data_IF_324757917800
#
_entry.id   IF_324757917800
#
_cell.length_a   1.000
_cell.length_b   1.000
_cell.length_c   1.000
_cell.angle_alpha   90.00
_cell.angle_beta   90.00
_cell.angle_gamma   90.00
#
_symmetry.space_group_name_H-M   'P 1'
#
loop_
_entity.id
_entity.type
_entity.pdbx_description
1 polymer ?
#
# COMPACT_ATOMS: atom_id res chain seq x y z
N UNK A 1 -1.14 -2.13 6.16
CA UNK A 1 -0.29 -1.00 7.10
C UNK A 1 0.84 -1.52 7.66
N UNK A 2 1.69 -1.23 8.14
CA UNK A 2 2.36 -1.31 9.02
C UNK A 2 2.01 -1.88 10.30
N UNK A 3 2.66 -2.57 11.18
CA UNK A 3 2.60 -2.11 12.80
C UNK A 3 3.01 -0.89 12.93
N UNK A 4 1.90 -0.28 14.02
CA UNK A 4 2.12 1.21 14.44
C UNK A 4 3.72 1.52 15.41
N UNK A 5 4.02 0.52 15.89
CA UNK A 5 5.30 0.14 16.66
C UNK A 5 7.12 0.47 15.61
N UNK A 6 6.40 -0.10 14.23
CA UNK A 6 7.63 0.35 13.30
C UNK A 6 7.38 1.26 13.14
N UNK A 7 6.36 1.88 12.36
CA UNK A 7 5.80 3.56 12.14
C UNK A 7 6.44 4.26 12.78
N UNK A 8 6.42 4.24 14.29
CA UNK A 8 7.00 5.05 15.59
C UNK A 8 8.50 4.90 15.68
N UNK A 9 9.47 3.58 15.40
CA UNK A 9 10.40 3.55 15.45
C UNK A 9 11.16 4.27 14.57
N UNK A 10 10.68 4.17 13.17
CA UNK A 10 11.15 5.38 11.68
C UNK A 10 11.17 6.42 12.04
N UNK A 11 9.75 6.61 12.83
CA UNK A 11 9.98 8.27 13.19
C UNK A 11 10.64 8.99 14.13
N UNK A 12 10.86 7.92 14.89
CA UNK A 12 12.03 8.13 16.17
C UNK A 12 11.74 9.79 16.63
N UNK A 13 12.64 10.82 17.45
CA UNK A 13 12.55 11.88 17.22
C UNK A 13 11.77 12.69 16.85
N UNK A 14 11.69 12.72 15.42
CA UNK A 14 10.82 13.74 14.62
C UNK A 14 9.24 14.53 15.37
N UNK A 15 9.46 15.85 15.58
CA UNK A 15 8.00 16.22 15.95
C UNK A 15 7.86 16.91 15.35
N UNK A 16 7.95 17.67 14.50
CA UNK A 16 6.72 18.25 13.28
C UNK A 16 6.72 17.40 12.11
N UNK A 17 6.20 16.54 11.88
CA UNK A 17 5.29 15.62 10.73
C UNK A 17 4.53 15.98 9.89
N UNK A 18 4.77 16.17 8.64
CA UNK A 18 3.93 16.20 7.29
C UNK A 18 2.97 14.51 7.18
N UNK A 19 2.32 14.52 6.33
CA UNK A 19 1.54 12.84 6.27
C UNK A 19 0.65 13.33 4.86
N UNK A 20 1.09 12.71 3.96
CA UNK A 20 0.46 12.49 2.62
C UNK A 20 -0.01 10.77 2.11
N UNK A 21 -1.60 10.79 1.92
CA UNK A 21 -2.32 10.05 1.88
C UNK A 21 -2.61 10.12 -0.05
N UNK A 22 -2.88 8.52 -0.57
CA UNK A 22 -3.40 8.51 -1.95
C UNK A 22 -4.77 8.03 -1.65
N UNK A 23 -5.51 8.64 -2.52
CA UNK A 23 -6.90 8.95 -2.81
C UNK A 23 -7.55 8.02 -3.46
N UNK A 24 -6.09 7.02 -4.24
CA UNK A 24 -7.01 5.66 -4.90
C UNK A 24 -6.24 4.46 -4.48
N UNK A 25 -5.54 3.63 -4.65
CA UNK A 25 -5.64 2.17 -4.11
C UNK A 25 -5.59 1.94 -3.23
N UNK A 26 -4.49 3.17 -1.85
CA UNK A 26 -4.46 3.06 -0.71
C UNK A 26 -5.99 3.53 0.07
N UNK A 27 -7.18 4.50 -0.61
CA UNK A 27 -7.77 4.42 -0.20
C UNK A 27 -8.77 3.24 -0.26
N UNK A 28 -9.21 2.77 -1.61
CA UNK A 28 -9.74 1.69 -1.58
C UNK A 28 -9.31 0.22 -0.83
N UNK A 29 -8.10 -0.08 -0.58
CA UNK A 29 -7.64 -1.03 0.81
C UNK A 29 -7.60 -0.69 2.23
N UNK A 30 -8.03 0.57 2.64
CA UNK A 30 -8.58 1.35 3.79
C UNK A 30 -7.00 0.79 4.56
N UNK A 31 -5.93 2.03 3.68
CA UNK A 31 -4.61 2.04 4.43
C UNK A 31 -4.07 3.48 4.16
N UNK A 32 -4.63 4.08 3.61
CA UNK A 32 -4.08 5.56 3.14
C UNK A 32 -4.79 6.45 2.82
N UNK A 33 -6.21 6.76 2.66
CA UNK A 33 -7.49 7.18 2.85
C UNK A 33 -7.72 8.63 3.38
N UNK A 34 -8.24 9.51 3.02
CA UNK A 34 -8.83 10.31 4.47
C UNK A 34 -8.93 10.14 5.56
N UNK A 35 -9.73 8.93 5.74
CA UNK A 35 -10.18 8.33 7.08
C UNK A 35 -8.86 7.79 8.07
N UNK A 36 -8.04 7.18 7.39
CA UNK A 36 -6.98 6.71 7.81
C UNK A 36 -5.58 7.76 8.66
N UNK A 37 -5.87 8.33 7.30
CA UNK A 37 -5.08 9.77 7.34
C UNK A 37 -4.89 10.88 8.62
N UNK A 38 -6.16 10.76 8.97
CA UNK A 38 -6.99 11.42 10.26
C UNK A 38 -6.76 10.23 11.72
N UNK A 39 -6.98 9.34 11.42
CA UNK A 39 -6.45 8.17 12.32
C UNK A 39 -5.39 8.34 12.66
N UNK A 40 -4.51 8.18 11.41
CA UNK A 40 -2.60 8.71 12.11
C UNK A 40 -2.59 9.81 12.56
N UNK A 41 -2.64 11.01 12.24
CA UNK A 41 -2.98 12.37 13.03
C UNK A 41 -3.45 12.36 14.39
N UNK A 42 -4.31 12.22 14.57
CA UNK A 42 -5.19 11.76 15.58
C UNK A 42 -3.94 10.96 16.86
N UNK A 43 -3.65 9.88 16.49
CA UNK A 43 -2.24 9.36 17.18
C UNK A 43 -0.93 9.94 17.55
N UNK A 44 -0.52 10.54 16.39
CA UNK A 44 0.51 10.96 16.48
C UNK A 44 0.28 11.90 17.16
N UNK A 45 -0.39 12.79 17.25
CA UNK A 45 -0.71 13.95 18.47
C UNK A 45 -0.86 13.53 19.58
N UNK A 46 -1.60 12.57 19.75
CA UNK A 46 -1.47 11.66 21.78
C UNK A 46 -0.08 10.81 21.88
N UNK A 47 0.35 10.92 21.02
CA UNK A 47 1.92 10.82 20.82
C UNK A 47 2.83 11.55 21.61
N UNK A 48 2.14 13.10 21.48
CA UNK A 48 2.98 14.41 21.87
C UNK A 48 3.59 14.55 20.21
N UNK A 49 3.54 14.44 19.19
CA UNK A 49 3.90 14.96 18.13
C UNK A 49 3.06 15.84 17.24
N UNK A 50 3.35 17.10 16.71
CA UNK A 50 2.60 18.29 15.82
C UNK A 50 2.60 17.89 14.20
N UNK A 51 1.38 17.37 14.12
CA UNK A 51 1.30 17.34 12.86
C UNK A 51 1.01 18.89 11.85
N UNK A 52 1.74 19.06 11.28
CA UNK A 52 2.33 20.35 10.90
C UNK A 52 1.01 20.47 9.71
N UNK A 53 0.91 19.61 8.82
CA UNK A 53 0.24 19.20 7.71
C UNK A 53 -0.26 18.29 6.79
N UNK A 54 -1.49 17.92 6.42
CA UNK A 54 -1.80 16.53 5.84
C UNK A 54 -2.13 16.91 4.32
N UNK A 55 -2.24 16.14 3.63
CA UNK A 55 -2.30 16.16 2.22
C UNK A 55 -2.64 14.82 1.61
N UNK A 56 -3.53 15.12 0.60
CA UNK A 56 -4.29 13.95 -0.27
C UNK A 56 -3.79 14.19 -1.70
N UNK A 57 -2.80 13.12 -2.49
CA UNK A 57 -3.01 12.97 -3.48
C UNK A 57 -3.83 11.94 -4.57
N UNK A 58 -4.08 12.24 -5.54
CA UNK A 58 -5.32 11.70 -6.10
C UNK A 58 -4.08 10.39 -6.28
N UNK A 59 -3.55 9.85 -7.00
CA UNK A 59 -2.22 9.20 -7.25
C UNK A 59 -0.96 9.40 -6.67
N UNK A 60 -0.56 8.81 -5.53
CA UNK A 60 0.79 9.01 -4.85
C UNK A 60 1.70 8.71 -6.25
N UNK A 61 1.95 8.02 -7.16
CA UNK A 61 2.60 7.55 -8.12
C UNK A 61 2.48 7.87 -9.11
N UNK A 62 1.90 9.62 -9.24
CA UNK A 62 1.99 10.36 -10.14
C UNK A 62 3.01 11.59 -9.86
N UNK A 63 4.24 12.06 -10.17
CA UNK A 63 4.82 12.64 -9.68
C UNK A 63 4.54 14.03 -9.84
N UNK A 64 3.46 14.40 -11.12
CA UNK A 64 3.03 16.00 -11.25
C UNK A 64 1.71 16.43 -10.17
N UNK A 65 0.70 15.14 -9.46
CA UNK A 65 -0.06 15.03 -8.68
C UNK A 65 0.75 15.35 -7.45
N UNK A 66 1.95 14.50 -7.17
CA UNK A 66 2.65 14.94 -6.12
C UNK A 66 3.09 16.24 -5.75
N UNK A 67 3.86 16.65 -6.72
CA UNK A 67 4.15 18.32 -6.78
C UNK A 67 3.38 18.93 -6.38
N UNK A 68 1.90 19.26 -6.86
CA UNK A 68 1.21 19.78 -6.29
C UNK A 68 0.53 19.88 -4.53
N UNK A 69 0.58 18.52 -4.51
CA UNK A 69 0.17 18.47 -2.96
C UNK A 69 1.09 18.12 -2.05
N UNK A 70 2.40 18.06 -2.05
CA UNK A 70 3.36 18.68 -1.91
C UNK A 70 3.66 20.22 -1.42
N UNK A 71 2.82 21.69 -2.39
CA UNK A 71 3.24 22.43 -2.34
C UNK A 71 3.23 23.26 -0.59
N UNK A 72 2.09 22.76 -0.23
CA UNK A 72 1.65 23.24 1.09
C UNK A 72 2.92 22.89 2.06
N UNK A 73 3.47 21.51 2.41
CA UNK A 73 4.52 20.87 2.43
C UNK A 73 6.17 21.90 2.75
N UNK A 74 6.20 22.67 1.48
CA UNK A 74 7.54 22.97 1.29
C UNK A 74 7.81 24.49 2.32
N UNK A 75 6.73 25.25 2.80
CA UNK A 75 6.85 26.26 3.45
C UNK A 75 7.45 25.60 4.97
N UNK A 76 6.79 24.57 4.88
CA UNK A 76 6.15 23.80 6.90
C UNK A 76 8.15 23.58 7.65
N UNK A 77 8.32 24.06 8.31
CA UNK A 77 9.64 23.08 9.07
C UNK A 77 9.59 21.84 9.59
N UNK A 78 9.42 20.60 8.54
CA UNK A 78 8.94 19.27 9.19
C UNK A 78 10.31 18.91 9.11
N UNK A 79 10.38 17.91 10.17
CA UNK A 79 11.43 17.15 10.91
C UNK A 79 11.28 15.65 9.53
N UNK A 80 10.21 15.31 9.20
CA UNK A 80 9.75 14.36 8.28
C UNK A 80 8.11 14.31 7.66
N UNK A 81 8.26 13.74 6.76
CA UNK A 81 6.55 13.02 6.28
C UNK A 81 6.04 11.78 6.06
N UNK A 82 5.23 11.34 6.38
CA UNK A 82 4.43 9.99 6.25
C UNK A 82 3.71 9.84 5.09
N UNK A 83 4.84 9.06 4.11
CA UNK A 83 3.95 8.59 3.39
C UNK A 83 2.62 7.11 3.35
N UNK A 84 1.52 7.69 3.44
CA UNK A 84 0.33 6.67 2.94
C UNK A 84 0.22 6.00 2.21
N UNK A 85 1.27 5.53 1.51
CA UNK A 85 0.36 5.04 0.03
C UNK A 85 1.37 3.78 -0.50
N UNK A 86 1.08 2.95 -1.80
CA UNK A 86 2.28 2.03 -1.58
C UNK A 86 3.57 2.08 -1.61
N UNK A 87 4.71 1.31 -2.04
CA UNK A 87 5.94 1.60 -2.10
C UNK A 87 6.73 2.48 -3.33
N UNK A 88 5.67 2.34 -4.14
CA UNK A 88 6.38 3.06 -5.19
C UNK A 88 5.56 4.80 -4.91
N UNK A 89 4.32 4.84 -4.53
CA UNK A 89 3.96 6.45 -4.20
C UNK A 89 4.84 7.07 -3.19
N UNK A 90 4.93 6.33 -1.51
CA UNK A 90 6.71 6.57 -1.08
C UNK A 90 7.57 7.01 -1.78
N UNK A 91 7.87 6.21 -2.81
CA UNK A 91 9.28 6.52 -3.45
C UNK A 91 9.14 8.14 -4.33
N UNK A 92 7.94 8.06 -4.81
CA UNK A 92 7.35 9.62 -5.55
C UNK A 92 7.42 10.53 -4.69
N UNK A 93 6.60 10.51 -3.67
CA UNK A 93 6.51 11.96 -2.41
C UNK A 93 8.12 12.31 -2.02
N UNK A 94 8.88 10.99 -1.54
CA UNK A 94 10.43 11.35 -1.47
C UNK A 94 11.01 11.93 -2.44
N UNK A 95 10.84 11.66 -3.57
CA UNK A 95 11.82 12.70 -4.44
C UNK A 95 11.22 14.36 -4.67
N UNK A 96 9.77 14.18 -3.94
CA UNK A 96 9.56 15.86 -3.99
C UNK A 96 9.40 16.38 -2.94
N UNK A 97 9.99 15.37 -1.55
CA UNK A 97 9.80 16.67 -0.33
C UNK A 97 10.88 17.23 0.00
N UNK A 98 11.93 17.95 -0.99
CA UNK A 98 12.73 18.55 -0.45
C UNK A 98 13.90 17.82 0.12
N UNK A 99 14.38 16.85 0.22
CA UNK A 99 15.53 16.31 0.44
C UNK A 99 14.51 15.95 2.22
N UNK A 100 14.07 16.32 2.82
CA UNK A 100 12.88 15.43 4.09
C UNK A 100 12.77 14.27 4.27
N UNK A 101 13.14 13.28 5.21
CA UNK A 101 12.89 11.96 5.22
C UNK A 101 11.57 11.97 5.49
N UNK A 102 11.39 10.91 4.24
CA UNK A 102 9.92 10.51 4.07
C UNK A 102 9.99 8.13 4.24
N UNK A 103 9.14 8.18 5.76
CA UNK A 103 8.47 7.36 5.98
C UNK A 103 7.63 6.76 5.20
N UNK A 104 7.60 4.79 5.11
CA UNK A 104 5.92 4.69 4.38
C UNK A 104 5.15 3.90 5.62
N UNK A 105 4.17 4.39 5.59
CA UNK A 105 3.29 3.55 6.97
C UNK A 105 2.74 2.27 6.82
N UNK A 106 3.01 1.82 5.54
CA UNK A 106 2.53 0.68 4.54
C UNK A 106 3.40 -0.36 3.94
N UNK A 107 3.40 -1.60 4.40
CA UNK A 107 3.97 -2.72 3.18
C UNK A 107 3.07 -2.86 2.51
N UNK A 108 3.98 -3.06 0.68
CA UNK A 108 2.96 -3.19 -0.31
C UNK A 108 3.38 -4.85 -0.42
N UNK A 109 2.19 -5.40 -0.27
CA UNK A 109 2.19 -7.18 0.11
C UNK A 109 1.83 -7.80 -1.38
N UNK A 110 0.63 -6.74 -2.52
CA UNK A 110 0.40 -7.51 -3.46
C UNK A 110 -0.37 -6.50 -4.61
N UNK A 111 -0.61 -6.96 -5.85
CA UNK A 111 -1.89 -5.95 -6.75
C UNK A 111 -2.84 -7.21 -6.37
N UNK A 112 -4.31 -6.87 -6.44
CA UNK A 112 -5.17 -7.36 -6.04
C UNK A 112 -6.40 -7.00 -6.09
N UNK A 113 -7.69 -6.95 -6.28
CA UNK A 113 -8.92 -6.42 -6.48
C UNK A 113 -9.54 -6.49 -5.35
N UNK A 114 -10.52 -5.60 -4.69
CA UNK A 114 -11.15 -5.31 -3.42
C UNK A 114 -12.67 -6.19 -4.10
N UNK A 115 -13.00 -6.85 -3.21
CA UNK A 115 -13.93 -7.97 -3.58
C UNK A 115 -15.18 -7.44 -2.95
N UNK A 116 -14.91 -7.01 -2.06
CA UNK A 116 -16.37 -6.05 -1.28
C UNK A 116 -15.58 -5.58 -0.07
N UNK A 117 -16.01 -4.53 0.19
CA UNK A 117 -15.22 -3.61 1.55
C UNK A 117 -14.63 -4.36 2.65
N UNK A 118 -13.33 -4.21 2.84
CA UNK A 118 -12.68 -5.19 4.13
C UNK A 118 -12.35 -6.01 3.47
N UNK A 119 -12.73 -6.87 2.40
CA UNK A 119 -12.06 -8.09 1.80
C UNK A 119 -11.10 -7.74 0.15
N UNK A 120 -10.32 -8.20 0.26
CA UNK A 120 -9.11 -7.95 -0.66
C UNK A 120 -8.15 -9.44 -0.95
N UNK A 121 -8.50 -9.47 -2.35
CA UNK A 121 -7.52 -10.78 -3.00
C UNK A 121 -6.30 -10.32 -3.93
N UNK A 122 -5.48 -11.37 -3.92
CA UNK A 122 -4.44 -11.06 -4.18
C UNK A 122 -4.72 -11.71 -5.95
N UNK A 123 -4.25 -10.96 -7.05
CA UNK A 123 -4.28 -11.55 -8.50
C UNK A 123 -3.47 -11.18 -9.45
N UNK A 124 -2.38 -10.23 -8.71
CA UNK A 124 -0.79 -10.74 -9.82
C UNK A 124 0.54 -9.78 -8.56
N UNK A 125 1.62 -10.74 -8.97
CA UNK A 125 2.89 -10.83 -8.22
C UNK A 125 3.43 -10.14 -9.23
N UNK A 126 3.18 -8.86 -10.39
CA UNK A 126 4.21 -8.75 -11.07
C UNK A 126 5.31 -9.69 -11.52
N UNK A 127 5.05 -10.35 -12.13
CA UNK A 127 6.07 -11.75 -13.05
C UNK A 127 6.68 -10.95 -14.33
N UNK A 128 6.00 -10.35 -14.97
CA UNK A 128 6.40 -9.56 -15.91
C UNK A 128 6.42 -10.85 -17.34
N UNK A 129 5.47 -11.87 -16.93
CA UNK A 129 5.28 -12.47 -17.98
C UNK A 129 3.51 -12.94 -17.91
N UNK A 130 3.02 -12.51 -18.67
CA UNK A 130 1.61 -12.83 -18.46
C UNK A 130 1.10 -13.85 -19.56
N UNK A 131 0.68 -14.84 -18.73
CA UNK A 131 -0.07 -16.06 -19.01
C UNK A 131 -1.51 -15.94 -18.78
N UNK A 132 -2.14 -14.78 -18.59
CA UNK A 132 -3.93 -14.82 -18.56
C UNK A 132 -4.19 -15.39 -19.96
N UNK A 133 -3.85 -14.53 -21.44
CA UNK A 133 -4.27 -15.67 -22.43
C UNK A 133 -4.25 -16.94 -22.66
N UNK A 134 -3.81 -17.52 -22.12
CA UNK A 134 -3.55 -18.88 -22.10
C UNK A 134 -4.55 -20.03 -20.55
N UNK A 135 -5.04 -19.32 -19.88
CA UNK A 135 -5.27 -19.42 -19.04
C UNK A 135 -6.64 -19.54 -18.53
N UNK A 136 -7.34 -18.45 -19.41
CA UNK A 136 -8.69 -18.71 -19.18
C UNK A 136 -9.19 -16.81 -18.61
N UNK A 137 -8.20 -16.09 -18.09
CA UNK A 137 -8.06 -14.87 -17.29
C UNK A 137 -8.00 -15.38 -16.12
N UNK A 138 -7.15 -16.09 -15.50
CA UNK A 138 -6.88 -16.99 -14.40
C UNK A 138 -5.50 -16.93 -13.91
N UNK A 139 -4.82 -16.09 -12.96
CA UNK A 139 -3.61 -16.52 -13.21
C UNK A 139 -2.84 -17.54 -11.85
N UNK A 140 -2.37 -18.97 -12.36
CA UNK A 140 -2.11 -19.81 -11.77
C UNK A 140 -0.51 -19.37 -10.57
N UNK A 141 -0.09 -17.94 -10.87
CA UNK A 141 1.03 -18.09 -10.50
C UNK A 141 0.70 -17.04 -9.35
N UNK A 142 -0.24 -16.43 -9.25
CA UNK A 142 -0.96 -15.98 -7.71
C UNK A 142 -1.73 -16.85 -7.20
N UNK A 143 -2.68 -17.42 -7.87
CA UNK A 143 -4.28 -18.65 -7.36
C UNK A 143 -3.42 -19.49 -7.01
N UNK A 144 -2.74 -20.19 -7.56
CA UNK A 144 -2.18 -21.86 -6.95
C UNK A 144 -1.09 -21.49 -5.85
N UNK A 145 -1.49 -22.02 -4.65
CA UNK A 145 -0.69 -22.03 -3.81
C UNK A 145 1.11 -22.40 -3.99
N UNK A 146 1.00 -23.62 -4.61
CA UNK A 146 2.25 -24.00 -5.40
C UNK A 146 2.49 -23.13 -6.83
N UNK A 147 2.44 -22.12 -7.05
CA UNK A 147 2.46 -21.22 -8.37
C UNK A 147 3.14 -21.93 -9.68
N UNK A 148 1.59 -23.43 -9.98
CA UNK A 148 1.91 -24.57 -11.23
C UNK A 148 0.92 -23.88 -11.94
N UNK A 149 1.75 -23.49 -13.09
CA UNK A 149 1.32 -23.26 -14.44
C UNK A 149 0.87 -24.37 -15.31
N UNK A 150 0.76 -25.43 -14.93
CA UNK A 150 1.08 -26.81 -16.01
C UNK A 150 -0.33 -27.72 -15.58
N UNK A 151 -1.59 -26.93 -14.88
CA UNK A 151 -2.74 -27.99 -14.44
C UNK A 151 -2.67 -28.29 -13.08
N UNK A 152 -3.95 -29.20 -12.75
CA UNK A 152 -3.45 -29.35 -11.60
C UNK A 152 -2.54 -30.62 -10.99
N UNK A 153 -2.34 -30.22 -9.44
CA UNK A 153 -1.04 -30.78 -8.90
C UNK A 153 -0.88 -32.44 -8.71
N UNK A 154 -1.95 -32.96 -9.23
CA UNK A 154 -2.49 -34.26 -8.71
C UNK A 154 -2.91 -34.67 -7.11
N UNK A 155 -2.64 -33.49 -6.36
CA UNK A 155 -3.27 -33.03 -4.82
C UNK A 155 -4.64 -32.95 -4.65
N UNK A 156 -5.02 -31.79 -5.71
CA UNK A 156 -6.40 -32.00 -5.67
C UNK A 156 -7.79 -32.58 -5.73
N UNK A 157 -8.45 -32.08 -4.69
CA UNK A 157 -9.78 -33.47 -4.41
C UNK A 157 -10.95 -32.83 -4.73
N UNK A 158 -11.76 -33.16 -5.41
CA UNK A 158 -13.13 -32.38 -5.85
C UNK A 158 -12.72 -31.12 -6.28
N UNK A 159 -12.36 -30.75 -7.03
CA UNK A 159 -12.04 -29.14 -7.42
C UNK A 159 -11.45 -28.69 -6.31
N UNK A 160 -10.88 -28.58 -4.85
CA UNK A 160 -10.31 -27.67 -3.82
C UNK A 160 -8.46 -28.26 -3.70
N UNK A 161 -7.58 -27.39 -3.55
CA UNK A 161 -6.65 -27.16 -3.25
C UNK A 161 -6.26 -27.94 -2.75
N UNK A 162 -4.91 -29.08 -2.83
CA UNK A 162 -4.88 -29.59 -1.46
C UNK A 162 -3.65 -28.91 -0.67
N UNK A 163 -3.31 -27.91 -0.64
CA UNK A 163 -2.51 -26.71 0.38
C UNK A 163 -3.46 -26.53 1.34
N UNK A 164 -4.67 -25.97 0.63
CA UNK A 164 -5.95 -25.47 1.78
C UNK A 164 -7.42 -26.09 0.83
N UNK A 165 -7.58 -26.19 1.32
CA UNK A 165 -9.17 -27.30 1.01
C UNK A 165 -10.48 -26.38 1.13
N UNK A 166 -10.23 -25.26 2.24
CA UNK A 166 -11.39 -24.43 1.53
C UNK A 166 -11.12 -23.24 0.47
N UNK A 167 -10.13 -23.57 -0.09
CA UNK A 167 -10.10 -22.08 -1.75
C UNK A 167 -10.15 -23.26 -2.94
N UNK A 168 -10.79 -22.67 -3.98
CA UNK A 168 -11.01 -23.21 -5.16
C UNK A 168 -9.11 -24.11 -5.42
N UNK A 169 -9.23 -24.94 -6.44
CA UNK A 169 -8.21 -25.21 -7.22
C UNK A 169 -8.20 -24.37 -8.35
N UNK A 170 -7.07 -23.75 -9.04
CA UNK A 170 -7.22 -22.31 -9.87
C UNK A 170 -7.04 -23.00 -11.24
#
# INVERSE_FOLDING_TARGET
>A
KKPIEELMAMVGDAKRIGIVGCSSCATACATGGPKEVAELKKYLEAQGKEVVVTGMAEYCCMNLGVKGTLKPFQDKNLDCVIGMSCGDGVQCVAKNANNKPVYPSNNTMYLGEAVKFGVWEESCRFCGDCVLGKTGGICPVTQCAKSLMNGPCGGQKNGKCEVDPENPCA
#
